data_IF_209827572320
#
_entry.id   IF_209827572320
#
_cell.length_a   1.000
_cell.length_b   1.000
_cell.length_c   1.000
_cell.angle_alpha   90.00
_cell.angle_beta   90.00
_cell.angle_gamma   90.00
#
_symmetry.space_group_name_H-M   'P 1'
#
loop_
_entity.id
_entity.type
_entity.pdbx_description
1 polymer ?
#
# COMPACT_ATOMS: atom_id res chain seq x y z
N UNK A 1 -2.03 5.29 28.34
CA UNK A 1 -1.51 5.79 27.65
C UNK A 1 -2.66 6.58 26.69
N UNK A 2 -2.79 7.83 26.41
CA UNK A 2 -4.14 8.83 25.39
C UNK A 2 -4.50 8.21 24.36
N UNK A 3 -5.19 7.64 23.62
CA UNK A 3 -5.23 6.76 22.62
C UNK A 3 -5.32 7.95 21.78
N UNK A 4 -5.41 9.38 21.94
CA UNK A 4 -4.99 10.30 20.82
C UNK A 4 -3.70 10.52 20.75
N UNK A 5 -2.96 10.03 21.29
CA UNK A 5 -1.47 10.61 21.43
C UNK A 5 -0.93 10.37 20.39
N UNK A 6 -0.06 10.52 19.54
CA UNK A 6 0.80 10.40 18.42
C UNK A 6 1.38 8.92 18.33
N UNK A 7 1.77 8.89 19.67
CA UNK A 7 2.78 7.62 20.14
C UNK A 7 2.03 6.31 20.06
N UNK A 8 0.50 6.51 20.53
CA UNK A 8 -0.50 5.24 20.39
C UNK A 8 -1.01 4.84 18.86
N UNK A 9 -1.08 5.77 18.29
CA UNK A 9 -1.41 6.35 17.14
C UNK A 9 -0.48 5.46 15.53
N UNK A 10 0.65 5.46 16.08
CA UNK A 10 1.88 5.34 15.62
C UNK A 10 2.03 3.90 15.71
N UNK A 11 1.82 3.12 16.90
CA UNK A 11 2.06 2.17 17.37
C UNK A 11 1.00 1.00 16.83
N UNK A 12 -0.09 1.48 16.93
CA UNK A 12 -1.53 0.88 16.22
C UNK A 12 -1.55 0.46 14.53
N UNK A 13 -1.02 1.77 14.08
CA UNK A 13 -0.79 1.92 12.45
C UNK A 13 -0.16 1.58 11.57
N UNK A 14 1.27 1.76 12.39
CA UNK A 14 2.38 1.65 11.63
C UNK A 14 2.92 0.01 10.84
N UNK A 15 2.36 -0.77 11.44
CA UNK A 15 2.62 -2.12 10.83
C UNK A 15 1.72 -2.18 9.42
N UNK A 16 0.05 -1.68 10.01
CA UNK A 16 -0.60 -1.79 8.59
C UNK A 16 -0.05 -0.93 7.41
N UNK A 17 0.14 0.13 7.89
CA UNK A 17 0.87 1.36 6.86
C UNK A 17 1.78 0.74 5.80
N UNK A 18 2.99 -0.03 6.48
CA UNK A 18 4.08 -0.34 6.11
C UNK A 18 3.54 -1.51 4.65
N UNK A 19 3.09 -2.40 5.05
CA UNK A 19 2.63 -3.05 4.88
C UNK A 19 1.34 -3.07 3.34
N UNK A 20 0.37 -1.88 3.60
CA UNK A 20 -0.05 -0.99 2.53
C UNK A 20 0.66 -0.41 1.79
N UNK A 21 1.79 0.37 1.85
CA UNK A 21 2.46 0.90 1.25
C UNK A 21 3.65 -0.01 0.61
N UNK A 22 4.23 -1.14 0.92
CA UNK A 22 4.26 -2.24 0.09
C UNK A 22 3.59 -3.40 -1.10
N UNK A 23 2.54 -3.21 -0.43
CA UNK A 23 1.42 -3.79 -1.39
C UNK A 23 0.75 -2.69 -2.82
N UNK A 24 0.92 -1.36 -2.36
CA UNK A 24 0.85 -0.48 -3.57
C UNK A 24 2.13 -0.30 -4.11
N UNK A 25 2.87 -0.64 -4.21
CA UNK A 25 3.90 -0.59 -4.94
C UNK A 25 5.17 0.50 -4.72
N UNK A 26 5.28 1.02 -3.66
CA UNK A 26 6.81 1.47 -2.97
C UNK A 26 7.73 0.51 -2.67
N UNK A 27 9.09 1.04 -3.86
CA UNK A 27 10.23 -0.36 -3.82
C UNK A 27 10.45 -0.35 -2.48
N UNK A 28 11.38 -1.61 -2.08
CA UNK A 28 11.47 -1.63 -0.41
C UNK A 28 12.04 -0.85 0.14
N UNK A 29 13.36 -0.64 -0.49
CA UNK A 29 14.21 0.66 0.02
C UNK A 29 13.51 2.32 0.15
N UNK A 30 12.28 2.26 -0.07
CA UNK A 30 11.93 3.09 -0.16
C UNK A 30 10.38 3.63 0.98
N UNK A 31 10.12 2.42 1.19
CA UNK A 31 9.07 2.16 2.24
C UNK A 31 9.03 2.93 3.87
N UNK A 32 10.69 2.70 4.05
CA UNK A 32 10.37 2.73 5.62
C UNK A 32 10.49 4.83 5.84
N UNK A 33 11.36 5.17 4.41
CA UNK A 33 11.05 6.90 4.66
C UNK A 33 9.45 7.19 4.25
N UNK A 34 9.01 6.08 3.09
CA UNK A 34 7.46 6.47 3.19
C UNK A 34 6.38 6.47 3.99
N UNK A 35 6.41 5.52 5.20
CA UNK A 35 6.23 5.00 6.68
C UNK A 35 6.48 6.35 6.95
N UNK A 36 7.68 6.70 7.29
CA UNK A 36 8.02 8.02 8.37
C UNK A 36 7.38 9.03 8.08
N UNK A 37 7.42 9.60 6.36
CA UNK A 37 6.76 10.85 5.87
C UNK A 37 5.27 10.75 6.16
N UNK A 38 4.28 9.78 6.10
CA UNK A 38 2.68 9.28 6.57
C UNK A 38 2.86 9.86 7.72
N UNK A 39 3.61 9.47 8.83
CA UNK A 39 3.47 9.43 10.41
C UNK A 39 3.76 11.25 10.70
N UNK A 40 4.95 11.51 10.07
CA UNK A 40 5.18 13.41 9.88
C UNK A 40 3.90 13.79 9.56
N UNK A 41 3.18 13.54 8.20
CA UNK A 41 1.77 14.39 8.23
C UNK A 41 0.57 13.68 9.35
N UNK A 42 0.67 12.52 9.36
CA UNK A 42 -0.36 12.65 10.98
C UNK A 42 0.06 13.34 12.09
N UNK A 43 1.28 13.41 12.34
CA UNK A 43 1.32 13.77 13.36
C UNK A 43 1.38 16.01 13.39
N UNK A 44 1.87 15.90 12.52
CA UNK A 44 1.38 17.23 11.71
C UNK A 44 -0.04 17.82 12.40
N UNK A 45 -0.99 17.13 11.75
CA UNK A 45 -2.40 17.40 11.48
C UNK A 45 -3.19 16.38 12.31
N UNK A 46 -3.15 15.78 13.52
CA UNK A 46 -3.68 15.00 14.20
C UNK A 46 -4.43 16.31 15.37
N UNK A 47 -3.97 17.60 14.85
CA UNK A 47 -4.64 18.43 15.76
C UNK A 47 -6.01 19.10 15.26
N UNK A 48 -6.49 18.78 13.77
CA UNK A 48 -6.90 19.23 13.02
C UNK A 48 -7.84 18.15 12.90
N UNK A 49 -7.91 17.02 13.48
CA UNK A 49 -8.72 15.86 12.83
C UNK A 49 -9.66 15.57 14.02
N UNK A 50 -10.92 15.06 14.42
CA UNK A 50 -12.13 14.45 15.08
C UNK A 50 -11.00 12.83 15.44
N UNK A 51 -10.45 13.01 16.68
CA UNK A 51 -10.15 11.69 17.35
C UNK A 51 -10.91 10.97 17.81
N UNK A 52 -12.61 11.02 18.09
CA UNK A 52 -13.65 10.70 18.45
C UNK A 52 -13.69 9.69 17.35
N UNK A 53 -13.64 9.76 16.14
CA UNK A 53 -13.64 8.57 15.26
C UNK A 53 -12.58 7.67 15.01
N UNK A 54 -12.79 6.55 13.96
CA UNK A 54 -11.46 5.60 14.04
C UNK A 54 -10.78 6.46 12.91
N UNK A 55 -9.36 7.07 13.24
CA UNK A 55 -8.50 7.35 12.65
C UNK A 55 -7.57 6.66 11.76
N UNK A 56 -7.98 5.31 11.28
CA UNK A 56 -7.74 4.20 10.48
C UNK A 56 -7.90 4.94 8.77
N UNK A 57 -9.13 5.35 8.28
CA UNK A 57 -9.15 5.58 7.16
C UNK A 57 -8.64 6.75 7.10
N UNK A 58 -8.41 7.85 7.81
CA UNK A 58 -7.37 8.78 7.55
C UNK A 58 -5.63 8.88 7.55
N UNK A 59 -5.27 8.40 8.15
CA UNK A 59 -4.16 7.64 8.22
C UNK A 59 -3.88 6.97 6.92
N UNK A 60 -5.03 6.00 6.33
CA UNK A 60 -4.39 5.19 5.05
C UNK A 60 -4.35 5.58 3.81
N UNK A 61 -5.58 6.98 3.92
CA UNK A 61 -5.68 7.43 3.04
C UNK A 61 -4.36 8.26 2.89
N UNK A 62 -3.90 9.17 3.88
CA UNK A 62 -2.53 9.53 3.52
C UNK A 62 -0.91 8.21 3.20
N UNK A 63 -1.53 7.56 3.64
CA UNK A 63 -0.35 6.38 3.04
C UNK A 63 -0.56 5.89 1.58
N UNK A 64 -1.66 6.17 1.26
CA UNK A 64 -1.96 5.65 -0.12
C UNK A 64 -2.07 6.60 -0.82
N UNK A 65 -2.09 8.36 -0.60
CA UNK A 65 -1.54 9.37 -1.55
C UNK A 65 0.37 9.32 -1.59
N UNK A 66 0.54 9.15 -0.79
CA UNK A 66 2.10 8.65 -0.64
C UNK A 66 2.72 7.61 -1.54
N UNK A 67 2.53 6.51 -1.24
CA UNK A 67 2.43 5.57 -1.70
C UNK A 67 2.45 5.58 -3.72
N UNK A 68 1.30 6.26 -3.87
CA UNK A 68 0.84 6.53 -5.38
C UNK A 68 2.15 7.45 -5.91
N UNK A 69 2.47 8.39 -5.45
CA UNK A 69 3.33 9.27 -5.69
C UNK A 69 4.81 8.69 -5.99
N UNK A 70 5.30 7.69 -4.72
CA UNK A 70 6.40 6.96 -4.89
C UNK A 70 6.28 6.51 -6.33
N UNK A 71 5.30 5.31 -6.37
CA UNK A 71 5.44 4.81 -7.00
C UNK A 71 5.35 4.65 -8.88
N UNK A 72 4.67 6.14 -8.88
CA UNK A 72 4.56 6.25 -10.10
C UNK A 72 5.92 7.36 -10.41
N UNK A 73 6.42 7.83 -9.51
CA UNK A 73 7.59 8.53 -9.60
C UNK A 73 8.79 7.00 -10.00
N UNK A 74 8.70 6.09 -9.04
CA UNK A 74 10.22 5.06 -9.29
C UNK A 74 9.17 4.50 -10.65
N UNK A 75 7.91 4.06 -11.39
CA UNK A 75 7.79 3.88 -12.52
C UNK A 75 8.02 4.78 -13.81
N UNK A 76 7.68 5.92 -13.73
CA UNK A 76 8.56 6.70 -14.42
C UNK A 76 10.30 6.60 -14.41
N UNK A 77 10.77 6.79 -13.71
CA UNK A 77 12.65 6.70 -13.62
C UNK A 77 12.67 5.15 -14.26
N UNK A 78 11.97 4.19 -13.75
CA UNK A 78 12.75 2.90 -14.00
C UNK A 78 11.99 2.45 -15.85
N UNK A 79 11.02 3.38 -16.20
CA UNK A 79 11.42 3.37 -17.87
C UNK A 79 11.60 4.81 -18.41
N UNK A 80 12.52 5.10 -18.11
CA UNK A 80 13.46 6.35 -18.46
C UNK A 80 14.94 4.83 -18.27
N UNK A 81 15.20 4.78 -17.29
CA UNK A 81 16.41 3.85 -17.13
C UNK A 81 16.42 2.67 -17.15
N UNK A 82 15.94 2.26 -18.48
CA UNK A 82 15.95 0.80 -18.36
C UNK A 82 17.52 0.00 -18.10
N UNK A 83 17.05 -0.79 -17.09
CA UNK A 83 17.79 -1.97 -16.75
C UNK A 83 18.97 -0.53 -15.53
N UNK A 84 18.54 -1.41 -14.37
CA UNK A 84 19.10 -1.90 -13.19
C UNK A 84 18.05 -2.37 -11.65
N UNK A 85 18.16 -3.53 -11.50
CA UNK A 85 17.30 -3.96 -10.72
C UNK A 85 18.68 -3.75 -9.53
N UNK A 86 17.91 -2.99 -8.43
CA UNK A 86 18.85 -3.01 -6.66
C UNK A 86 17.27 -3.50 -5.84
N UNK A 87 18.12 -4.80 -5.59
CA UNK A 87 17.38 -5.30 -4.54
C UNK A 87 18.38 -5.15 -3.33
N UNK A 88 18.41 -4.39 -2.16
CA UNK A 88 19.33 -4.60 -1.09
C UNK A 88 17.95 -4.28 -0.05
N UNK A 89 17.81 -5.22 0.63
CA UNK A 89 17.82 -5.31 1.93
C UNK A 89 17.45 -4.15 2.98
N UNK A 90 16.31 -4.62 4.01
CA UNK A 90 15.90 -3.39 4.62
C UNK A 90 15.87 -3.95 6.03
N UNK A 91 16.13 -2.78 6.88
CA UNK A 91 15.58 -2.53 8.64
C UNK A 91 14.11 -2.50 8.65
N UNK A 92 14.34 -4.41 9.80
CA UNK A 92 12.67 -4.49 9.33
C UNK A 92 11.57 -3.95 11.14
N UNK A 93 10.72 -3.69 10.96
CA UNK A 93 9.69 -3.62 12.48
C UNK A 93 10.04 -5.35 12.93
N UNK A 94 10.34 -5.07 14.36
CA UNK A 94 10.64 -6.29 14.89
C UNK A 94 9.51 -7.40 15.43
N UNK A 95 8.39 -7.01 14.66
CA UNK A 95 7.19 -7.88 15.25
C UNK A 95 6.79 -8.86 14.03
N UNK A 96 7.18 -8.90 13.30
CA UNK A 96 6.74 -9.90 11.43
C UNK A 96 7.54 -11.25 12.32
N UNK A 97 7.00 -12.31 11.83
CA UNK A 97 7.41 -13.06 12.37
C UNK A 97 7.71 -14.08 10.42
N UNK A 98 8.96 -14.86 10.35
CA UNK A 98 9.84 -15.02 9.03
C UNK A 98 8.70 -15.56 8.04
N UNK A 99 7.99 -16.57 8.49
CA UNK A 99 6.86 -16.71 6.96
C UNK A 99 6.16 -15.63 6.87
N UNK A 100 5.42 -14.75 7.82
CA UNK A 100 4.57 -13.49 7.43
C UNK A 100 5.44 -12.39 6.35
N UNK A 101 6.66 -12.39 6.53
CA UNK A 101 7.16 -11.59 5.83
C UNK A 101 7.32 -12.25 4.13
N UNK A 102 7.94 -13.72 4.20
CA UNK A 102 8.16 -14.47 2.85
C UNK A 102 6.72 -14.18 2.16
N UNK A 103 5.22 -14.97 2.98
CA UNK A 103 4.00 -14.39 2.41
C UNK A 103 4.34 -12.65 1.53
N UNK A 104 4.74 -11.60 2.47
CA UNK A 104 4.34 -10.38 2.08
C UNK A 104 4.60 -10.07 0.96
N UNK A 105 6.14 -10.31 0.66
CA UNK A 105 7.23 -10.17 -0.96
C UNK A 105 6.69 -11.53 -1.52
N UNK A 106 6.26 -12.40 -1.28
CA UNK A 106 5.48 -13.33 -2.54
C UNK A 106 4.48 -12.32 -3.29
N UNK A 107 3.42 -11.86 -2.20
CA UNK A 107 2.30 -10.85 -2.39
C UNK A 107 2.93 -9.46 -3.23
N UNK A 108 3.51 -9.06 -2.91
CA UNK A 108 4.17 -7.99 -3.28
C UNK A 108 5.07 -8.22 -4.73
N UNK A 109 5.46 -8.87 -5.00
CA UNK A 109 5.83 -9.76 -6.40
C UNK A 109 5.08 -9.75 -7.36
N UNK A 110 4.26 -10.42 -6.78
CA UNK A 110 2.57 -10.65 -7.68
C UNK A 110 1.98 -9.50 -8.27
N UNK A 111 2.24 -8.72 -7.19
CA UNK A 111 1.25 -7.68 -7.15
C UNK A 111 1.76 -5.93 -7.74
N UNK A 112 3.43 -6.40 -8.49
CA UNK A 112 4.70 -5.68 -8.85
C UNK A 112 4.04 -6.13 -10.59
N UNK A 113 3.61 -7.10 -11.22
CA UNK A 113 2.93 -7.34 -12.42
C UNK A 113 1.89 -6.62 -12.90
N UNK A 114 1.25 -6.01 -11.78
CA UNK A 114 -0.19 -5.35 -12.34
C UNK A 114 0.14 -3.58 -12.57
N UNK A 115 -0.23 -3.60 -13.45
CA UNK A 115 -1.10 -1.84 -13.68
C UNK A 115 -0.92 -1.30 -12.32
N UNK A 116 -0.49 -0.04 -11.89
CA UNK A 116 -0.70 0.85 -10.88
C UNK A 116 -1.96 1.13 -10.58
N UNK A 117 -2.78 1.17 -11.35
CA UNK A 117 -4.36 1.70 -11.35
C UNK A 117 -5.23 0.48 -10.92
N UNK A 118 -4.41 -0.77 -11.58
CA UNK A 118 -5.43 -1.94 -11.07
C UNK A 118 -4.90 -2.88 -9.46
N UNK A 119 -3.85 -2.47 -9.38
CA UNK A 119 -3.30 -2.67 -8.17
C UNK A 119 -4.02 -1.96 -6.79
N UNK A 120 -4.09 -0.59 -7.37
CA UNK A 120 -4.81 0.66 -6.07
C UNK A 120 -5.93 0.23 -5.71
N UNK A 121 -6.95 -0.31 -6.84
CA UNK A 121 -8.46 -0.49 -6.80
C UNK A 121 -8.45 -1.84 -5.69
N UNK A 122 -7.68 -3.03 -6.37
CA UNK A 122 -7.64 -4.24 -5.65
C UNK A 122 -6.66 -4.14 -4.59
N UNK A 123 -5.86 -3.66 -3.67
CA UNK A 123 -5.40 -3.56 -2.75
C UNK A 123 -6.37 -2.88 -1.49
N UNK A 124 -6.82 -1.71 -2.32
CA UNK A 124 -8.30 -1.34 -1.55
C UNK A 124 -9.18 -1.95 -1.41
N UNK A 125 -9.59 -2.96 -2.21
CA UNK A 125 -10.56 -3.50 -1.72
C UNK A 125 -10.51 -4.82 -0.79
N UNK A 126 -9.51 -5.77 -1.19
CA UNK A 126 -9.07 -6.81 -0.21
C UNK A 126 -8.05 -6.51 0.43
N UNK A 127 -7.69 -5.58 0.72
CA UNK A 127 -6.66 -5.20 1.95
C UNK A 127 -6.89 -4.19 3.41
N UNK A 128 -8.01 -2.72 2.28
CA UNK A 128 -8.73 -2.51 3.56
C UNK A 128 -10.37 -2.44 3.44
N UNK A 129 -10.84 -3.55 2.78
CA UNK A 129 -12.18 -3.45 3.16
C UNK A 129 -13.07 -2.31 2.36
N UNK A 130 -12.05 -1.78 1.28
CA UNK A 130 -12.93 -0.30 0.99
C UNK A 130 -13.93 -0.75 -0.17
N UNK A 131 -15.28 -0.46 0.06
CA UNK A 131 -16.45 -0.51 -1.13
C UNK A 131 -15.69 -0.14 -2.41
N UNK A 132 -16.65 -0.29 -3.48
CA UNK A 132 -16.22 0.44 -5.32
C UNK A 132 -16.62 1.71 -4.50
N UNK A 133 -17.85 2.22 -4.20
CA UNK A 133 -17.85 3.22 -3.99
C UNK A 133 -17.29 4.69 -3.52
N UNK A 134 -16.70 4.11 -2.02
CA UNK A 134 -15.63 4.99 -1.51
C UNK A 134 -14.37 5.10 -2.44
N UNK A 135 -13.65 3.89 -2.81
CA UNK A 135 -12.78 4.22 -3.62
C UNK A 135 -12.94 5.17 -5.02
N UNK A 136 -14.38 4.66 -5.82
CA UNK A 136 -14.54 5.82 -6.53
C UNK A 136 -14.10 7.41 -5.88
N UNK A 137 -14.78 7.58 -5.21
CA UNK A 137 -14.44 8.79 -4.34
C UNK A 137 -13.51 9.13 -4.03
N UNK A 138 -12.62 8.33 -3.62
CA UNK A 138 -11.18 8.48 -2.69
C UNK A 138 -10.01 8.77 -4.42
N UNK A 139 -10.33 8.04 -5.39
CA UNK A 139 -9.37 8.32 -6.38
C UNK A 139 -9.89 8.75 -7.49
N UNK A 140 -11.41 9.72 -7.50
CA UNK A 140 -11.47 10.50 -8.21
C UNK A 140 -11.82 9.81 -10.11
N UNK A 141 -12.50 8.36 -10.05
CA UNK A 141 -12.73 8.16 -10.84
C UNK A 141 -14.17 7.74 -10.72
N UNK A 142 -14.65 7.42 -12.24
CA UNK A 142 -16.46 6.74 -12.30
C UNK A 142 -16.50 5.67 -11.54
N UNK A 143 -17.50 4.67 -11.30
CA UNK A 143 -17.92 3.80 -10.55
C UNK A 143 -17.98 3.03 -11.44
N UNK A 144 -18.05 3.10 -12.72
CA UNK A 144 -17.67 1.82 -13.46
C UNK A 144 -16.57 1.54 -13.97
N UNK A 145 -15.15 2.63 -13.78
CA UNK A 145 -14.22 2.31 -13.94
C UNK A 145 -13.83 1.83 -12.75
N UNK A 146 -13.97 1.75 -11.51
CA UNK A 146 -13.45 0.97 -10.55
C UNK A 146 -13.83 -0.74 -10.80
N UNK A 147 -15.03 -0.62 -10.78
CA UNK A 147 -15.49 -2.26 -11.28
C UNK A 147 -14.62 -3.05 -12.02
N UNK A 148 -14.25 -2.43 -13.78
CA UNK A 148 -13.89 -2.54 -14.55
C UNK A 148 -12.34 -2.72 -14.51
N UNK A 149 -11.69 -2.24 -13.77
CA UNK A 149 -10.00 -1.91 -13.09
C UNK A 149 -9.73 -3.27 -11.95
N UNK A 150 -11.45 -3.82 -11.35
CA UNK A 150 -10.82 -4.67 -10.23
C UNK A 150 -11.23 -5.91 -10.87
N UNK A 151 -12.12 -5.91 -12.09
CA UNK A 151 -12.00 -7.11 -12.54
C UNK A 151 -11.06 -7.87 -13.56
N UNK A 152 -10.54 -6.45 -13.64
CA UNK A 152 -9.53 -6.95 -14.67
C UNK A 152 -7.97 -7.44 -13.62
N UNK A 153 -7.90 -6.86 -12.38
CA UNK A 153 -6.81 -6.80 -11.19
C UNK A 153 -7.25 -8.57 -10.79
N UNK A 154 -8.25 -8.66 -10.38
CA UNK A 154 -8.82 -10.05 -10.03
C UNK A 154 -8.29 -11.06 -10.91
N UNK A 155 -8.62 -10.82 -12.44
CA UNK A 155 -8.28 -11.99 -13.33
C UNK A 155 -6.50 -11.59 -13.55
N UNK A 156 -6.04 -10.79 -13.48
CA UNK A 156 -4.59 -10.90 -13.27
C UNK A 156 -4.36 -11.67 -12.23
N UNK A 157 -4.56 -11.52 -11.34
CA UNK A 157 -4.04 -12.11 -9.70
C UNK A 157 -4.29 -13.61 -9.85
N UNK A 158 -5.62 -13.75 -9.97
CA UNK A 158 -5.40 -15.75 -10.18
C UNK A 158 -4.71 -16.00 -11.39
N UNK A 159 -4.35 -16.02 -12.61
CA UNK A 159 -3.36 -16.18 -13.58
C UNK A 159 -1.69 -16.21 -12.82
N UNK A 160 -1.45 -14.90 -12.32
CA UNK A 160 -0.44 -15.11 -11.45
C UNK A 160 -0.09 -15.99 -10.18
N UNK A 161 -1.48 -16.00 -9.64
CA UNK A 161 -1.19 -17.25 -8.54
C UNK A 161 -0.66 -18.35 -8.76
N UNK A 162 -2.07 -19.12 -10.14
CA UNK A 162 -1.90 -20.19 -10.69
C UNK A 162 -0.74 -20.57 -11.41
N UNK A 163 -0.09 -20.24 -12.12
CA UNK A 163 1.66 -20.23 -11.98
C UNK A 163 2.54 -20.17 -11.37
N UNK A 164 2.41 -19.22 -9.99
CA UNK A 164 3.59 -19.70 -8.68
C UNK A 164 3.25 -20.62 -8.23
N UNK A 165 1.89 -21.09 -8.29
CA UNK A 165 1.63 -22.39 -7.84
C UNK A 165 1.87 -24.19 -8.48
N UNK A 166 2.06 -23.79 -10.12
CA UNK A 166 2.76 -24.72 -10.95
C UNK A 166 4.47 -24.57 -10.75
N UNK A 167 5.28 -23.72 -10.95
CA UNK A 167 6.54 -23.07 -10.31
C UNK A 167 7.06 -23.70 -9.21
N UNK A 168 6.15 -24.20 -7.92
CA UNK A 168 6.74 -24.39 -6.68
C UNK A 168 6.46 -26.22 -6.99
#
# INVERSE_FOLDING_TARGET
>A
MDPASFEHIYREHHPSVWRLLRCLGVPAGMVDDAAQECFLVVHRRLVEVDTSRSLRPWVFAIARRIAWRVARTNQYRARLQQEILVDEHRVIPPDETAEHRELLERVGKLLDEMPLEQREVFVLTEFEDMTAPQIAALVEVPLATVYSRLRLARARFQRLELHTREAS
#
